data_IF_595517619157
#
_entry.id   IF_595517619157
#
_cell.length_a   1.000
_cell.length_b   1.000
_cell.length_c   1.000
_cell.angle_alpha   90.00
_cell.angle_beta   90.00
_cell.angle_gamma   90.00
#
_symmetry.space_group_name_H-M   'P 1'
#
loop_
_entity.id
_entity.type
_entity.pdbx_description
1 polymer ?
#
# COMPACT_ATOMS: atom_id res chain seq x y z
N UNK A 1 13.38 12.55 -9.71
CA UNK A 1 12.72 11.54 -8.98
C UNK A 1 11.48 11.43 -9.09
N UNK A 2 10.87 10.42 -9.57
CA UNK A 2 9.27 10.16 -9.70
C UNK A 2 8.97 9.50 -7.95
N UNK A 3 7.66 10.02 -8.21
CA UNK A 3 6.76 9.81 -6.69
C UNK A 3 6.26 8.46 -6.58
N UNK A 4 5.74 7.71 -7.90
CA UNK A 4 5.74 6.23 -7.95
C UNK A 4 6.67 5.75 -9.03
N UNK A 5 6.68 4.54 -8.92
CA UNK A 5 7.73 3.38 -9.59
C UNK A 5 6.71 2.88 -10.50
N UNK A 6 6.68 1.65 -11.59
CA UNK A 6 5.78 0.80 -11.44
C UNK A 6 6.67 -0.81 -11.03
N UNK A 7 6.21 -1.67 -11.12
CA UNK A 7 4.86 -1.73 -11.15
C UNK A 7 4.05 -1.23 -10.50
N UNK A 8 2.39 -1.39 -10.33
CA UNK A 8 1.46 -0.81 -9.97
C UNK A 8 0.62 -1.47 -9.68
N UNK A 9 -0.47 -1.94 -8.59
CA UNK A 9 -1.42 -2.68 -8.44
C UNK A 9 -2.73 -2.19 -8.77
N UNK A 10 -3.08 -2.72 -10.34
CA UNK A 10 -4.18 -2.27 -10.76
C UNK A 10 -4.45 -3.48 -11.49
N UNK A 11 -5.88 -3.76 -11.72
CA UNK A 11 -6.58 -4.74 -12.68
C UNK A 11 -5.85 -4.33 -14.01
N UNK A 12 -5.46 -3.43 -14.57
CA UNK A 12 -4.74 -4.25 -15.90
C UNK A 12 -3.31 -4.23 -15.82
N UNK A 13 -2.67 -3.96 -14.69
CA UNK A 13 -1.16 -4.47 -14.60
C UNK A 13 -1.13 -5.52 -14.36
N UNK A 14 -0.32 -6.65 -15.67
CA UNK A 14 0.06 -7.67 -15.40
C UNK A 14 1.40 -8.49 -14.78
N UNK A 15 2.28 -7.34 -14.58
CA UNK A 15 3.88 -7.51 -14.17
C UNK A 15 3.88 -8.18 -12.81
N UNK A 16 4.89 -9.30 -13.75
CA UNK A 16 4.90 -10.43 -12.16
C UNK A 16 5.79 -9.75 -11.18
N UNK A 17 5.78 -9.76 -9.63
CA UNK A 17 6.37 -9.31 -9.16
C UNK A 17 7.20 -10.22 -8.67
N UNK A 18 8.91 -9.90 -8.32
CA UNK A 18 9.81 -10.67 -8.64
C UNK A 18 11.17 -10.04 -6.93
N UNK A 19 11.23 -10.46 -5.93
CA UNK A 19 12.15 -10.81 -4.99
C UNK A 19 12.82 -9.06 -5.28
N UNK A 20 12.76 -8.66 -4.04
CA UNK A 20 13.67 -7.26 -4.21
C UNK A 20 12.94 -6.27 -4.69
N UNK A 21 11.52 -6.40 -5.32
CA UNK A 21 10.75 -5.18 -5.47
C UNK A 21 9.83 -4.50 -4.51
N UNK A 22 9.78 -3.56 -3.93
CA UNK A 22 8.89 -2.83 -2.97
C UNK A 22 8.46 -2.35 -4.03
N UNK A 23 6.81 -2.16 -3.01
CA UNK A 23 5.43 -1.87 -3.21
C UNK A 23 4.50 -1.10 -2.29
N UNK A 24 4.00 -0.07 -2.50
CA UNK A 24 2.75 0.07 -1.42
C UNK A 24 1.58 -0.35 -1.75
N UNK A 25 0.92 -0.74 -0.54
CA UNK A 25 -0.54 -1.48 -0.11
C UNK A 25 -1.53 -0.28 -0.01
N UNK A 26 -2.02 0.39 -0.47
CA UNK A 26 -2.97 2.00 -0.79
C UNK A 26 -4.40 1.84 -0.88
N UNK A 27 -5.00 0.51 -0.22
CA UNK A 27 -6.17 0.79 -0.52
C UNK A 27 -7.09 2.28 -0.05
N UNK A 28 -7.62 2.88 -0.49
CA UNK A 28 -8.41 3.96 -0.42
C UNK A 28 -10.20 3.80 -1.02
N UNK A 29 -10.46 4.54 0.22
CA UNK A 29 -12.59 4.61 -0.06
C UNK A 29 -12.74 6.11 0.45
N UNK A 30 -13.98 6.67 -0.44
CA UNK A 30 -14.87 7.58 0.10
C UNK A 30 -16.05 6.59 1.28
N UNK A 31 -16.18 7.35 2.41
CA UNK A 31 -17.07 6.56 3.60
C UNK A 31 -18.08 7.50 3.66
N UNK A 32 -17.93 8.64 3.35
CA UNK A 32 -19.13 9.75 3.69
C UNK A 32 -19.08 10.91 3.06
N UNK A 33 -20.02 11.92 2.52
CA UNK A 33 -19.99 13.28 1.91
C UNK A 33 -18.67 13.85 2.91
N UNK A 34 -17.72 13.74 1.69
CA UNK A 34 -16.86 14.78 1.86
C UNK A 34 -15.68 14.46 3.21
N UNK A 35 -16.03 12.58 3.19
CA UNK A 35 -14.70 12.34 4.16
C UNK A 35 -14.05 10.63 3.22
N UNK A 36 -12.70 10.91 3.23
CA UNK A 36 -12.15 9.88 2.95
C UNK A 36 -11.02 9.42 3.19
N UNK A 37 -10.54 7.99 3.22
CA UNK A 37 -10.23 7.21 3.62
C UNK A 37 -8.69 6.57 3.36
N UNK A 38 -7.41 6.50 3.66
CA UNK A 38 -5.93 5.97 2.66
C UNK A 38 -5.68 4.79 3.77
N UNK A 39 -5.40 3.24 3.68
CA UNK A 39 -4.55 2.27 4.35
C UNK A 39 -3.37 2.45 3.76
N UNK A 40 -2.72 2.69 4.21
CA UNK A 40 -0.86 2.71 3.54
C UNK A 40 -0.45 1.60 4.41
N UNK A 41 0.41 0.59 3.41
CA UNK A 41 1.45 0.15 4.22
C UNK A 41 2.65 -0.19 3.12
N UNK A 42 3.80 -0.29 3.45
CA UNK A 42 5.08 -0.73 2.28
C UNK A 42 5.53 -2.06 2.56
N UNK A 43 6.12 -2.35 1.46
CA UNK A 43 5.96 -4.01 1.29
C UNK A 43 6.84 -4.44 0.47
N UNK A 44 8.16 -5.48 1.58
CA UNK A 44 9.16 -5.86 0.17
C UNK A 44 8.63 -7.56 -0.52
N UNK A 45 8.97 -7.28 -1.62
CA UNK A 45 8.62 -9.03 -2.15
C UNK A 45 9.85 -9.98 -1.85
N UNK A 46 9.61 -10.77 -1.16
CA UNK A 46 10.87 -11.45 -0.96
C UNK A 46 10.68 -13.23 -1.92
N UNK A 47 11.65 -13.91 -1.77
CA UNK A 47 10.81 -15.40 -2.44
C UNK A 47 10.14 -15.85 -1.84
N UNK A 48 9.53 -15.98 -0.85
CA UNK A 48 8.67 -16.78 0.08
C UNK A 48 7.73 -15.71 -0.03
N UNK A 49 7.34 -14.77 -1.00
CA UNK A 49 5.72 -14.43 -0.38
C UNK A 49 6.33 -12.39 -0.46
N UNK A 50 5.65 -11.97 0.80
CA UNK A 50 6.22 -10.22 1.42
C UNK A 50 6.36 -10.31 2.14
N UNK A 51 7.05 -9.21 3.00
CA UNK A 51 7.00 -8.52 4.33
C UNK A 51 6.69 -7.15 4.25
N UNK A 52 6.67 -6.82 5.80
CA UNK A 52 6.28 -5.76 5.96
C UNK A 52 7.72 -4.50 6.40
N UNK A 53 7.61 -3.10 5.38
CA UNK A 53 8.82 -2.15 5.95
C UNK A 53 8.41 -1.46 6.61
N UNK A 54 7.00 -1.08 7.12
CA UNK A 54 6.50 -0.10 8.07
C UNK A 54 5.94 -0.61 9.32
N UNK A 55 5.96 -0.18 9.94
CA UNK A 55 4.60 -0.74 11.34
C UNK A 55 3.73 -0.63 11.12
N UNK A 56 2.78 -1.82 11.14
CA UNK A 56 1.58 -1.61 10.89
C UNK A 56 0.63 -0.78 11.60
N UNK A 57 -0.03 0.23 11.02
CA UNK A 57 -1.07 1.01 11.83
C UNK A 57 -2.51 0.28 12.23
N UNK A 58 -2.64 0.74 13.82
CA UNK A 58 -3.46 0.46 14.61
C UNK A 58 -4.73 -0.02 13.80
N UNK A 59 -5.54 -1.08 14.36
CA UNK A 59 -6.57 -1.16 13.71
C UNK A 59 -7.60 -0.54 13.70
N UNK A 60 -8.09 0.25 14.51
CA UNK A 60 -9.06 1.64 15.44
C UNK A 60 -8.31 2.97 14.87
N UNK A 61 -9.01 3.57 13.70
CA UNK A 61 -8.55 4.88 13.90
C UNK A 61 -8.22 5.96 15.18
N UNK A 62 -7.10 6.93 15.26
CA UNK A 62 -6.62 7.59 16.14
C UNK A 62 -6.83 8.63 15.46
N UNK A 63 -7.97 9.27 16.96
CA UNK A 63 -9.15 10.46 17.06
C UNK A 63 -7.63 11.54 17.73
N UNK A 64 -7.38 12.65 17.11
CA UNK A 64 -6.06 14.00 17.35
C UNK A 64 -7.45 14.89 17.93
N UNK A 65 -6.92 15.50 18.98
CA UNK A 65 -7.66 16.77 19.54
C UNK A 65 -7.11 18.20 18.77
#
# INVERSE_FOLDING_TARGET
MELTERPSNTATDNTILEPGMVMTLEPGMVYAPGKSMVHEENIVITENGAEWLSERAAPELIIID
#
